data_IF_545602036275
#
_entry.id   IF_545602036275
#
_cell.length_a   1.000
_cell.length_b   1.000
_cell.length_c   1.000
_cell.angle_alpha   90.00
_cell.angle_beta   90.00
_cell.angle_gamma   90.00
#
_symmetry.space_group_name_H-M   'P 1'
#
loop_
_entity.id
_entity.type
_entity.pdbx_description
1 polymer ?
#
# COMPACT_ATOMS: atom_id res chain seq x y z
N UNK A 1 -26.51 5.78 -21.81
CA UNK A 1 -25.08 6.42 -21.02
C UNK A 1 -24.63 5.69 -19.59
N UNK A 2 -25.75 5.67 -18.59
CA UNK A 2 -25.78 5.40 -17.30
C UNK A 2 -25.56 4.05 -17.29
N UNK A 3 -25.78 3.02 -18.33
CA UNK A 3 -25.77 1.74 -18.27
C UNK A 3 -24.13 1.85 -18.76
N UNK A 4 -24.07 1.82 -19.69
CA UNK A 4 -22.36 2.14 -20.34
C UNK A 4 -21.20 2.50 -19.43
N UNK A 5 -21.20 3.61 -18.24
CA UNK A 5 -20.86 4.04 -17.33
C UNK A 5 -20.92 3.28 -16.48
N UNK A 6 -21.85 2.64 -15.77
CA UNK A 6 -22.01 1.47 -14.84
C UNK A 6 -21.05 0.06 -15.43
N UNK A 7 -20.89 -0.25 -16.81
CA UNK A 7 -20.15 -1.47 -16.70
C UNK A 7 -18.80 -1.09 -16.75
N UNK A 8 -18.14 0.52 -17.34
CA UNK A 8 -16.82 0.65 -17.87
C UNK A 8 -16.42 0.87 -15.89
N UNK A 9 -17.26 1.18 -14.94
CA UNK A 9 -16.65 1.32 -13.74
C UNK A 9 -16.45 0.13 -13.01
N UNK A 10 -17.57 -0.40 -13.30
CA UNK A 10 -17.58 -2.35 -12.91
C UNK A 10 -16.04 -2.93 -13.45
N UNK A 11 -15.96 -2.22 -15.01
CA UNK A 11 -14.56 -3.40 -15.87
C UNK A 11 -13.29 -2.66 -14.57
N UNK A 12 -12.98 -1.50 -14.12
CA UNK A 12 -12.12 -1.11 -13.44
C UNK A 12 -12.12 -1.08 -12.17
N UNK A 13 -13.09 -1.80 -11.80
CA UNK A 13 -13.21 -2.27 -10.10
C UNK A 13 -13.17 -3.04 -9.94
N UNK A 14 -13.27 -4.68 -11.13
CA UNK A 14 -13.11 -5.39 -11.11
C UNK A 14 -11.03 -6.41 -11.48
N UNK A 15 -10.52 -4.77 -12.33
CA UNK A 15 -9.20 -4.78 -12.70
C UNK A 15 -8.41 -4.79 -11.52
N UNK A 16 -9.10 -3.84 -10.45
CA UNK A 16 -8.22 -3.66 -9.36
C UNK A 16 -8.24 -4.58 -8.29
N UNK A 17 -9.40 -5.25 -8.31
CA UNK A 17 -9.13 -6.75 -7.32
C UNK A 17 -8.47 -7.35 -7.53
N UNK A 18 -9.29 -7.68 -9.13
CA UNK A 18 -7.61 -8.75 -9.43
C UNK A 18 -6.47 -8.33 -9.16
N UNK A 19 -6.11 -7.20 -9.29
CA UNK A 19 -4.08 -7.04 -8.91
C UNK A 19 -4.49 -6.79 -7.52
N UNK A 20 -4.76 -6.40 -6.77
CA UNK A 20 -5.02 -6.39 -4.95
C UNK A 20 -5.10 -7.91 -4.85
N UNK A 21 -5.75 -8.45 -5.58
CA UNK A 21 -5.78 -10.11 -4.91
C UNK A 21 -4.47 -11.28 -5.41
N UNK A 22 -4.10 -10.37 -6.65
CA UNK A 22 -2.31 -11.34 -7.07
C UNK A 22 -1.48 -10.66 -6.05
N UNK A 23 -1.23 -9.63 -5.31
CA UNK A 23 -0.13 -9.09 -4.43
C UNK A 23 -0.74 -9.92 -3.20
N UNK A 24 -1.84 -9.91 -2.86
CA UNK A 24 -2.63 -10.57 -1.44
C UNK A 24 -2.41 -12.52 -1.41
N UNK A 25 -1.68 -12.73 -2.38
CA UNK A 25 -1.76 -14.25 -3.16
C UNK A 25 -0.17 -14.86 -2.80
N UNK A 26 0.14 -13.64 -3.28
CA UNK A 26 1.99 -13.94 -2.93
C UNK A 26 2.26 -14.76 -1.82
N UNK A 27 3.35 -15.70 -1.88
CA UNK A 27 4.16 -16.12 -1.13
C UNK A 27 5.02 -16.17 -0.37
N UNK A 28 5.16 -15.99 1.07
CA UNK A 28 6.54 -15.66 1.97
C UNK A 28 6.89 -16.72 2.88
N UNK A 29 7.77 -17.11 3.27
CA UNK A 29 8.15 -17.85 4.14
C UNK A 29 7.76 -17.71 5.58
N UNK A 30 6.62 -18.26 6.43
CA UNK A 30 6.83 -17.59 7.72
C UNK A 30 6.93 -18.99 8.64
N UNK A 31 7.96 -18.80 9.70
CA UNK A 31 8.15 -19.71 10.50
C UNK A 31 7.13 -20.04 11.61
N UNK A 32 6.41 -21.59 11.85
CA UNK A 32 5.39 -22.09 12.70
C UNK A 32 6.32 -22.77 13.22
N UNK A 33 6.18 -23.17 14.27
CA UNK A 33 6.19 -24.29 15.36
C UNK A 33 8.00 -24.98 14.85
N UNK A 34 8.70 -23.95 14.74
CA UNK A 34 10.00 -24.17 14.43
C UNK A 34 10.68 -24.66 12.93
N UNK A 35 9.79 -24.47 11.89
CA UNK A 35 9.09 -24.97 10.68
C UNK A 35 9.08 -23.75 9.60
N UNK A 36 9.86 -23.65 8.70
CA UNK A 36 9.32 -22.96 7.58
C UNK A 36 8.35 -23.21 7.03
N UNK A 37 6.91 -22.46 6.54
CA UNK A 37 5.74 -23.11 6.11
C UNK A 37 5.59 -22.09 4.75
N UNK A 38 5.22 -21.88 3.63
CA UNK A 38 5.03 -21.14 2.62
C UNK A 38 3.32 -20.68 2.88
N UNK A 39 2.92 -19.36 3.14
CA UNK A 39 1.75 -19.11 3.29
C UNK A 39 1.15 -17.77 2.82
N UNK A 40 0.15 -17.57 1.69
CA UNK A 40 0.01 -16.17 1.30
C UNK A 40 0.11 -14.88 2.26
N UNK A 41 0.76 -13.85 1.68
CA UNK A 41 0.80 -12.52 2.27
C UNK A 41 -0.75 -11.79 3.44
N UNK A 42 -1.54 -12.47 2.86
CA UNK A 42 -3.09 -12.29 3.32
C UNK A 42 -2.97 -13.04 4.76
N UNK A 43 -2.06 -14.01 5.05
CA UNK A 43 -2.33 -15.00 6.01
C UNK A 43 -1.36 -14.06 6.93
N UNK A 44 -0.46 -13.30 6.52
CA UNK A 44 0.87 -13.13 7.24
C UNK A 44 0.12 -11.68 8.94
N UNK A 45 0.74 -12.08 10.10
CA UNK A 45 -0.06 -12.08 11.21
C UNK A 45 1.45 -11.43 11.67
N UNK A 46 0.69 -10.02 12.86
CA UNK A 46 1.75 -9.11 13.43
C UNK A 46 2.56 -10.46 14.74
N UNK A 47 3.63 -10.41 14.91
CA UNK A 47 4.50 -10.85 16.07
C UNK A 47 5.06 -12.36 14.61
N UNK A 48 4.50 -12.52 13.77
CA UNK A 48 5.16 -13.79 12.90
C UNK A 48 5.95 -13.15 12.58
N UNK A 49 7.24 -14.45 13.29
CA UNK A 49 8.59 -14.09 12.08
C UNK A 49 8.33 -14.90 10.19
N UNK A 50 8.83 -13.80 9.91
CA UNK A 50 9.13 -14.31 8.22
C UNK A 50 10.33 -14.60 7.69
N UNK A 51 10.75 -15.36 6.37
CA UNK A 51 11.85 -16.10 5.91
C UNK A 51 12.35 -15.00 4.84
N UNK A 52 12.50 -14.29 3.87
CA UNK A 52 12.79 -14.10 2.93
C UNK A 52 13.88 -14.31 2.28
N UNK A 53 14.49 -14.32 0.95
CA UNK A 53 15.49 -14.62 0.42
C UNK A 53 15.72 -13.80 -0.61
N UNK A 54 17.03 -13.91 -1.07
CA UNK A 54 17.72 -12.98 -1.84
C UNK A 54 16.37 -12.32 -3.23
N UNK A 55 16.56 -11.10 -3.63
CA UNK A 55 15.42 -10.84 -4.72
C UNK A 55 13.93 -10.88 -4.45
N UNK A 56 13.71 -11.03 -3.45
CA UNK A 56 12.38 -11.14 -3.03
C UNK A 56 11.75 -9.71 -2.16
N UNK A 57 10.48 -9.86 -2.00
CA UNK A 57 10.15 -8.67 -1.68
C UNK A 57 9.45 -8.86 0.17
N UNK A 58 9.36 -7.82 0.71
CA UNK A 58 9.20 -7.87 2.13
C UNK A 58 7.66 -8.09 2.13
N UNK A 59 6.69 -8.18 2.92
CA UNK A 59 5.19 -8.82 2.97
C UNK A 59 4.81 -7.78 3.61
N UNK A 60 5.56 -6.94 4.80
CA UNK A 60 4.89 -6.77 6.06
C UNK A 60 6.04 -5.66 6.26
N UNK A 61 5.79 -4.80 7.29
CA UNK A 61 6.64 -4.15 7.73
C UNK A 61 7.48 -5.11 9.08
N UNK A 62 8.46 -4.94 9.01
CA UNK A 62 8.98 -6.16 9.62
C UNK A 62 10.86 -5.63 10.49
N UNK A 63 10.84 -6.05 11.92
CA UNK A 63 12.00 -5.94 12.35
C UNK A 63 13.05 -7.24 12.05
N UNK A 64 13.90 -6.47 11.68
CA UNK A 64 15.21 -7.24 11.31
C UNK A 64 15.61 -8.20 12.46
N UNK A 65 15.92 -9.87 12.22
CA UNK A 65 16.62 -10.28 13.34
C UNK A 65 17.81 -10.93 13.11
N UNK A 66 18.02 -11.74 12.07
CA UNK A 66 19.28 -11.64 11.86
C UNK A 66 19.21 -12.16 9.98
N UNK A 67 20.29 -12.14 9.71
CA UNK A 67 21.07 -12.09 8.70
C UNK A 67 22.66 -12.88 8.01
N UNK A 68 21.87 -13.01 6.31
CA UNK A 68 23.55 -14.09 6.09
C UNK A 68 24.80 -13.11 6.08
N UNK A 69 24.60 -11.69 5.96
CA UNK A 69 26.44 -10.95 5.62
C UNK A 69 26.63 -10.91 7.44
N UNK A 70 28.02 -10.77 7.20
CA UNK A 70 28.54 -9.93 8.70
C UNK A 70 28.10 -8.91 9.28
N UNK A 71 28.13 -9.16 10.34
CA UNK A 71 27.64 -7.75 11.37
C UNK A 71 26.35 -7.52 11.77
N UNK A 72 25.25 -8.40 11.31
CA UNK A 72 23.65 -8.38 11.27
C UNK A 72 23.56 -7.41 10.14
N UNK A 73 24.00 -7.14 8.85
CA UNK A 73 23.69 -6.30 7.93
C UNK A 73 23.44 -6.76 6.74
N UNK A 74 22.08 -6.12 5.87
CA UNK A 74 21.18 -6.37 4.86
C UNK A 74 21.12 -5.69 3.74
N UNK A 75 20.86 -5.12 2.85
CA UNK A 75 20.67 -4.35 2.13
C UNK A 75 19.51 -4.40 1.27
N UNK A 76 18.85 -3.30 0.64
CA UNK A 76 17.59 -3.52 0.65
C UNK A 76 17.21 -2.51 -0.77
N UNK A 77 16.56 -2.66 -1.62
CA UNK A 77 16.35 -1.54 -2.83
C UNK A 77 14.75 -1.00 -2.24
N UNK A 78 14.58 0.24 -2.42
CA UNK A 78 13.50 1.15 -1.72
C UNK A 78 12.52 1.70 -3.23
N UNK A 79 12.83 0.73 -4.34
CA UNK A 79 12.51 1.67 -5.68
C UNK A 79 11.02 1.83 -6.04
N UNK A 80 10.19 0.93 -4.99
CA UNK A 80 8.67 0.99 -5.15
C UNK A 80 8.24 1.82 -4.09
N UNK A 81 8.74 2.29 -2.92
CA UNK A 81 8.65 3.13 -1.90
C UNK A 81 8.72 4.62 -2.54
N UNK A 82 10.14 5.23 -2.83
CA UNK A 82 10.72 6.13 -3.02
C UNK A 82 11.04 6.83 -4.37
N UNK A 83 11.11 5.31 -5.21
CA UNK A 83 11.68 5.79 -6.40
C UNK A 83 12.93 5.39 -6.27
N UNK A 84 13.87 5.42 -5.23
CA UNK A 84 15.35 5.58 -5.42
C UNK A 84 16.04 4.36 -5.40
N UNK A 85 17.04 3.75 -6.75
CA UNK A 85 17.71 2.74 -7.30
C UNK A 85 18.80 2.14 -6.24
N UNK A 86 19.07 3.14 -5.20
CA UNK A 86 20.33 2.89 -4.20
C UNK A 86 20.35 1.94 -3.27
N UNK A 87 20.91 1.12 -3.24
CA UNK A 87 20.36 0.00 -1.72
C UNK A 87 21.00 0.95 -0.82
N UNK A 88 19.78 0.55 0.49
CA UNK A 88 20.02 1.10 1.89
C UNK A 88 20.42 0.00 2.77
N UNK A 89 21.74 0.32 3.10
CA UNK A 89 22.03 -0.78 4.49
C UNK A 89 21.42 -0.84 5.35
N UNK A 90 20.77 -1.98 6.04
CA UNK A 90 20.14 -1.95 7.04
C UNK A 90 20.65 -2.75 8.17
N UNK A 91 20.99 -3.04 9.89
CA UNK A 91 21.35 -3.40 10.32
C UNK A 91 20.74 -4.30 11.95
N UNK A 92 20.49 -5.56 11.86
CA UNK A 92 20.31 -6.22 13.01
C UNK A 92 20.60 -5.29 14.66
N UNK A 93 19.42 -5.99 15.41
CA UNK A 93 20.68 -5.78 16.86
C UNK A 93 21.50 -6.80 16.97
N UNK A 94 22.70 -7.07 17.41
CA UNK A 94 23.63 -7.58 17.65
C UNK A 94 23.27 -8.69 18.48
N UNK A 95 22.29 -8.50 19.31
CA UNK A 95 21.15 -9.68 20.53
C UNK A 95 21.01 -10.65 19.42
N UNK A 96 20.32 -10.23 18.25
CA UNK A 96 19.31 -11.19 17.70
C UNK A 96 20.39 -11.68 16.54
N UNK A 97 21.69 -11.19 16.70
CA UNK A 97 22.72 -11.71 14.77
C UNK A 97 22.69 -13.10 15.45
N UNK A 98 22.68 -13.22 16.51
CA UNK A 98 23.75 -14.72 17.38
C UNK A 98 22.49 -16.01 16.84
N UNK A 99 21.00 -15.46 16.67
CA UNK A 99 20.72 -16.92 16.31
C UNK A 99 20.76 -16.94 14.61
N UNK A 100 21.10 -16.65 13.74
CA UNK A 100 22.01 -17.12 13.04
C UNK A 100 20.84 -17.70 11.70
N UNK A 101 20.71 -18.79 10.97
CA UNK A 101 20.09 -19.21 10.49
C UNK A 101 19.20 -20.92 11.19
N UNK A 102 19.08 -20.61 12.10
CA UNK A 102 18.56 -21.62 13.30
C UNK A 102 16.95 -21.42 13.57
N UNK A 103 16.37 -21.86 12.76
CA UNK A 103 14.56 -22.06 12.61
C UNK A 103 14.06 -22.59 14.56
N UNK A 104 14.96 -23.03 15.15
CA UNK A 104 14.79 -23.81 16.63
C UNK A 104 14.81 -22.29 17.17
N UNK A 105 16.20 -22.05 17.26
CA UNK A 105 16.48 -21.16 18.08
C UNK A 105 15.66 -19.86 16.97
N UNK A 106 15.09 -19.39 16.51
CA UNK A 106 14.22 -18.10 16.18
C UNK A 106 13.02 -18.35 16.59
N UNK A 107 12.37 -19.59 16.45
CA UNK A 107 11.29 -20.30 17.21
C UNK A 107 10.86 -20.20 18.61
N UNK A 108 12.42 -20.08 19.22
CA UNK A 108 12.17 -20.35 20.71
C UNK A 108 12.33 -18.82 21.55
N UNK A 109 13.01 -18.05 20.50
CA UNK A 109 13.21 -16.26 20.51
C UNK A 109 11.83 -15.93 21.63
N UNK A 110 12.04 -14.95 22.76
CA UNK A 110 11.31 -14.14 23.52
C UNK A 110 11.61 -13.00 23.75
N UNK A 111 10.53 -11.70 22.96
CA UNK A 111 10.87 -10.74 23.62
C UNK A 111 9.81 -10.03 22.86
N UNK A 112 9.46 -9.13 24.18
CA UNK A 112 8.34 -7.83 23.58
C UNK A 112 8.98 -6.55 22.93
N UNK A 113 8.43 -6.25 21.70
CA UNK A 113 8.26 -5.21 21.03
C UNK A 113 7.33 -4.18 21.00
N UNK A 114 7.62 -2.96 22.06
CA UNK A 114 7.10 -1.59 21.86
C UNK A 114 7.24 -1.01 20.49
N UNK A 115 6.51 0.20 20.13
CA UNK A 115 6.66 1.06 18.98
C UNK A 115 6.10 1.72 19.06
N UNK A 116 6.02 2.85 18.10
CA UNK A 116 4.77 3.74 18.17
C UNK A 116 3.35 3.29 16.95
N UNK A 117 2.49 3.88 17.25
CA UNK A 117 1.18 3.36 16.11
C UNK A 117 1.23 4.00 14.96
N UNK A 118 1.05 3.03 13.93
CA UNK A 118 0.86 3.07 12.64
C UNK A 118 0.92 4.65 12.18
N UNK A 119 1.47 4.75 11.03
CA UNK A 119 1.74 6.15 10.22
C UNK A 119 2.16 6.12 9.20
N UNK A 120 2.12 7.01 8.30
CA UNK A 120 2.97 7.24 6.67
C UNK A 120 4.30 7.94 7.45
N UNK A 121 5.24 8.04 7.90
CA UNK A 121 6.41 8.78 8.12
C UNK A 121 7.42 7.28 7.89
N UNK A 122 7.79 7.17 6.26
CA UNK A 122 8.48 5.93 6.02
C UNK A 122 10.04 6.19 6.56
N UNK A 123 10.29 7.26 6.86
CA UNK A 123 11.98 7.70 6.89
C UNK A 123 11.94 7.61 8.39
N UNK A 124 11.13 7.28 9.65
CA UNK A 124 11.03 7.24 10.78
C UNK A 124 10.26 5.72 11.66
N UNK A 125 10.90 5.29 12.34
CA UNK A 125 10.27 4.39 13.20
C UNK A 125 11.18 4.98 14.84
N UNK A 126 10.03 4.65 15.84
CA UNK A 126 11.03 4.82 17.19
C UNK A 126 10.24 3.76 18.06
N UNK A 127 11.10 2.93 18.26
CA UNK A 127 10.27 1.46 19.48
C UNK A 127 11.61 1.19 20.72
N UNK A 128 11.09 -0.04 21.27
CA UNK A 128 11.67 -0.42 21.99
C UNK A 128 11.86 -2.32 22.20
N UNK A 129 12.77 -2.76 21.65
CA UNK A 129 12.60 -4.27 22.35
C UNK A 129 13.19 -4.50 23.39
N UNK A 130 12.84 -5.25 24.16
CA UNK A 130 12.83 -5.84 25.88
C UNK A 130 13.04 -7.52 25.60
N UNK A 131 14.41 -7.80 25.66
CA UNK A 131 15.09 -9.21 25.90
C UNK A 131 15.39 -9.43 27.34
N UNK A 132 14.79 -10.50 27.93
CA UNK A 132 15.47 -10.80 29.01
C UNK A 132 15.26 -10.01 29.89
N UNK A 133 14.57 -9.00 30.34
CA UNK A 133 14.76 -7.90 31.02
C UNK A 133 15.76 -6.10 30.64
N UNK A 134 16.65 -6.75 29.30
CA UNK A 134 17.24 -5.65 28.45
C UNK A 134 16.60 -5.16 27.74
N UNK A 135 16.44 -4.07 27.66
CA UNK A 135 15.26 -3.10 26.77
C UNK A 135 16.80 -2.06 25.47
N UNK A 136 15.89 -2.56 24.29
CA UNK A 136 16.83 -1.89 23.01
C UNK A 136 16.36 -1.26 22.41
N UNK A 137 17.02 0.00 22.27
CA UNK A 137 16.47 1.32 21.17
C UNK A 137 16.29 0.40 19.88
N UNK A 138 14.92 0.43 19.01
CA UNK A 138 14.81 0.43 17.57
C UNK A 138 14.64 1.56 17.46
N UNK A 139 15.20 1.29 16.07
CA UNK A 139 14.93 2.84 14.76
C UNK A 139 14.85 2.54 13.48
N UNK A 140 14.94 3.02 12.61
CA UNK A 140 14.39 3.15 11.47
C UNK A 140 15.56 2.02 10.62
N UNK A 141 16.57 1.78 10.83
CA UNK A 141 17.85 0.98 10.23
C UNK A 141 17.37 -0.36 10.71
N UNK A 142 17.00 -0.51 11.70
CA UNK A 142 16.82 -1.76 12.35
C UNK A 142 15.23 -2.47 11.74
N UNK A 143 14.32 -2.04 10.52
CA UNK A 143 13.18 -1.87 10.50
C UNK A 143 13.65 -2.08 8.85
N UNK A 144 12.56 -3.26 8.13
CA UNK A 144 12.27 -3.02 6.75
C UNK A 144 11.15 -3.14 6.31
N UNK A 145 10.64 -2.05 5.27
CA UNK A 145 9.18 -1.71 5.06
C UNK A 145 8.30 -2.93 4.15
N UNK A 146 7.66 -3.13 3.96
CA UNK A 146 6.33 -3.78 3.05
C UNK A 146 7.18 -3.03 2.11
N UNK A 147 7.16 -3.88 0.37
CA UNK A 147 7.30 -3.06 -0.86
C UNK A 147 9.16 -2.94 -1.22
N UNK A 148 9.80 -3.26 -0.24
CA UNK A 148 11.25 -3.66 -0.07
C UNK A 148 11.73 -4.49 -1.09
N UNK A 149 12.93 -4.88 -1.83
CA UNK A 149 13.40 -5.80 -2.11
C UNK A 149 14.95 -6.18 -1.30
N UNK A 150 14.95 -7.09 -0.89
CA UNK A 150 16.07 -8.09 -0.20
C UNK A 150 17.27 -8.34 -1.86
N UNK A 151 18.22 -7.26 -1.52
CA UNK A 151 19.43 -7.51 -2.61
C UNK A 151 20.76 -8.07 -2.09
N UNK A 152 21.60 -8.33 -2.84
CA UNK A 152 22.78 -8.82 -1.59
C UNK A 152 22.78 -9.27 -0.39
N UNK A 153 22.31 -9.93 -0.15
CA UNK A 153 21.73 -10.81 1.15
C UNK A 153 21.13 -12.26 0.63
N UNK A 154 21.72 -13.30 1.23
CA UNK A 154 21.13 -14.22 0.80
C UNK A 154 19.85 -14.92 1.75
N UNK A 155 19.57 -14.94 2.85
CA UNK A 155 18.49 -14.62 3.46
C UNK A 155 18.37 -13.49 4.54
N UNK A 156 17.19 -13.63 4.83
CA UNK A 156 17.08 -12.71 6.42
C UNK A 156 15.88 -12.98 7.19
N UNK A 157 15.85 -12.44 8.74
CA UNK A 157 14.58 -13.13 9.62
C UNK A 157 14.21 -12.44 10.06
N UNK A 158 13.01 -11.69 10.10
CA UNK A 158 12.28 -10.76 10.75
C UNK A 158 11.16 -11.10 10.92
N UNK A 159 11.10 -10.20 12.02
CA UNK A 159 9.52 -10.27 12.76
C UNK A 159 8.46 -9.12 12.58
N UNK A 160 7.51 -9.67 12.57
CA UNK A 160 6.09 -8.29 11.75
C UNK A 160 5.79 -7.77 12.94
N UNK A 161 5.73 -6.45 12.41
CA UNK A 161 5.79 -5.13 13.17
C UNK A 161 4.35 -4.98 12.65
N UNK A 162 3.70 -4.55 11.63
CA UNK A 162 2.91 -4.30 11.22
C UNK A 162 2.93 -4.84 9.63
N UNK A 163 1.35 -5.48 9.85
CA UNK A 163 0.99 -6.06 8.58
C UNK A 163 -0.47 -5.62 7.74
N UNK A 164 -0.57 -5.94 6.22
CA UNK A 164 -2.01 -5.27 5.62
C UNK A 164 -1.65 -3.95 5.55
N UNK A 165 -3.07 -3.10 6.02
CA UNK A 165 -3.22 -1.80 6.18
C UNK A 165 -2.60 -0.63 6.50
N UNK A 166 -1.83 -1.66 7.78
CA UNK A 166 -1.63 -0.64 9.31
C UNK A 166 0.48 -0.57 8.29
N UNK A 167 0.78 -1.04 7.05
CA UNK A 167 2.23 -1.16 7.19
C UNK A 167 2.13 0.60 6.82
N UNK A 168 3.50 1.09 6.84
CA UNK A 168 3.46 2.37 6.31
C UNK A 168 3.52 3.15 5.17
N UNK A 169 4.07 1.37 4.37
CA UNK A 169 3.90 2.19 2.78
C UNK A 169 1.76 1.93 2.74
N UNK A 170 1.16 1.44 3.09
CA UNK A 170 -0.41 1.05 2.97
C UNK A 170 -0.74 2.70 3.45
N UNK A 171 0.09 3.48 4.45
CA UNK A 171 -0.43 4.27 5.40
C UNK A 171 -0.51 5.46 4.12
N UNK A 172 0.71 5.61 3.36
CA UNK A 172 0.83 6.58 2.77
C UNK A 172 0.16 6.26 0.94
N UNK A 173 -0.85 5.29 1.06
CA UNK A 173 -1.18 4.62 -0.21
C UNK A 173 -2.68 5.63 0.33
N UNK A 174 -2.88 7.08 -0.23
CA UNK A 174 -3.73 7.92 0.41
C UNK A 174 -5.54 7.00 0.22
N UNK A 175 -6.42 7.65 1.14
CA UNK A 175 -7.47 6.58 0.30
C UNK A 175 -7.86 7.36 -1.14
N UNK A 176 -8.53 5.82 -1.76
CA UNK A 176 -8.94 6.22 -3.23
C UNK A 176 -10.33 7.50 -3.23
N UNK A 177 -9.64 8.47 -4.17
CA UNK A 177 -10.99 9.75 -3.94
C UNK A 177 -11.30 9.90 -5.50
N UNK A 178 -12.62 9.75 -5.68
CA UNK A 178 -13.17 10.53 -7.02
C UNK A 178 -12.38 11.44 -7.46
N UNK A 179 -11.32 11.38 -8.33
CA UNK A 179 -10.85 12.18 -9.16
C UNK A 179 -11.89 13.18 -10.15
N UNK A 180 -11.65 14.12 -10.24
CA UNK A 180 -13.05 14.77 -11.79
C UNK A 180 -11.73 15.69 -12.82
N UNK A 181 -11.60 15.20 -13.50
CA UNK A 181 -11.09 15.95 -14.42
C UNK A 181 -11.35 17.27 -15.22
N UNK A 182 -10.20 17.77 -15.66
CA UNK A 182 -10.55 19.69 -16.00
C UNK A 182 -11.43 19.28 -16.83
N UNK A 183 -11.56 18.64 -18.03
CA UNK A 183 -12.34 18.13 -18.70
C UNK A 183 -13.89 18.15 -18.44
N UNK A 184 -14.20 17.35 -17.83
CA UNK A 184 -15.32 17.39 -17.04
C UNK A 184 -16.01 18.78 -16.52
N UNK A 185 -15.03 19.59 -16.06
CA UNK A 185 -15.42 20.64 -15.60
C UNK A 185 -15.83 21.91 -16.52
N UNK A 186 -15.00 22.12 -18.02
CA UNK A 186 -15.50 22.81 -19.09
C UNK A 186 -16.76 22.27 -19.75
N UNK A 187 -16.93 20.27 -19.69
CA UNK A 187 -18.63 19.55 -20.19
C UNK A 187 -19.62 20.53 -19.61
N UNK A 188 -19.17 20.03 -18.19
CA UNK A 188 -20.47 21.39 -17.43
C UNK A 188 -21.05 22.70 -17.59
N UNK A 189 -19.96 23.53 -17.98
CA UNK A 189 -20.09 24.83 -18.40
C UNK A 189 -20.41 24.91 -19.64
N UNK A 190 -19.96 23.95 -20.83
CA UNK A 190 -20.74 23.72 -22.02
C UNK A 190 -22.01 23.62 -22.40
N UNK A 191 -22.74 22.76 -21.64
CA UNK A 191 -23.86 22.16 -21.14
C UNK A 191 -24.70 23.30 -20.40
N UNK A 192 -24.55 23.54 -19.96
CA UNK A 192 -24.97 25.16 -19.18
C UNK A 192 -25.56 26.43 -19.68
N UNK A 193 -24.85 26.13 -20.70
CA UNK A 193 -24.54 27.19 -22.04
C UNK A 193 -25.31 26.66 -22.99
N UNK A 194 -25.66 25.47 -23.58
CA UNK A 194 -26.10 24.80 -24.41
C UNK A 194 -27.81 24.91 -23.53
N UNK A 195 -28.06 24.50 -22.18
CA UNK A 195 -29.71 25.05 -21.79
C UNK A 195 -29.83 25.99 -21.68
N UNK A 196 -29.27 26.89 -21.92
CA UNK A 196 -29.23 28.86 -21.79
C UNK A 196 -29.99 29.34 -23.40
N UNK A 197 -29.00 28.76 -24.31
CA UNK A 197 -29.42 28.73 -25.80
C UNK A 197 -30.90 27.93 -26.35
N UNK A 198 -31.01 26.88 -25.59
CA UNK A 198 -32.32 26.30 -25.82
C UNK A 198 -33.34 26.90 -25.46
N UNK A 199 -33.23 27.44 -24.03
CA UNK A 199 -34.30 28.20 -23.55
C UNK A 199 -34.86 29.49 -24.03
N UNK A 200 -33.72 30.28 -24.80
CA UNK A 200 -33.54 31.38 -25.29
C UNK A 200 -34.54 31.14 -26.73
N UNK A 201 -33.95 29.95 -27.22
CA UNK A 201 -34.56 29.45 -28.62
C UNK A 201 -36.06 29.27 -28.81
N UNK A 202 -36.49 28.44 -27.46
CA UNK A 202 -37.76 28.24 -27.05
C UNK A 202 -38.66 28.99 -26.86
N UNK A 203 -38.32 30.62 -25.91
CA UNK A 203 -38.93 31.85 -25.63
C UNK A 203 -39.40 32.51 -27.09
N UNK A 204 -38.38 32.48 -28.07
CA UNK A 204 -38.53 33.14 -28.87
C UNK A 204 -39.44 32.71 -29.89
N UNK A 205 -39.78 31.24 -30.22
CA UNK A 205 -40.26 30.54 -31.12
C UNK A 205 -41.80 30.26 -30.17
N UNK A 206 -41.66 30.67 -29.16
CA UNK A 206 -43.38 30.58 -27.95
C UNK A 206 -43.92 32.21 -28.92
N UNK A 207 -42.84 33.23 -28.44
CA UNK A 207 -43.55 34.69 -28.91
C UNK A 207 -43.78 34.64 -30.28
N UNK A 208 -42.79 34.21 -31.13
CA UNK A 208 -43.36 34.21 -33.03
C UNK A 208 -45.13 33.58 -32.78
N UNK A 209 -44.98 32.69 -32.17
CA UNK A 209 -46.39 31.91 -32.55
C UNK A 209 -47.39 32.66 -31.70
N UNK A 210 -47.24 32.88 -30.79
CA UNK A 210 -48.27 33.51 -29.86
C UNK A 210 -48.47 35.21 -30.99
N UNK A 211 -47.74 35.87 -31.69
CA UNK A 211 -47.81 36.65 -32.48
C UNK A 211 -48.98 36.47 -33.99
N UNK A 212 -48.01 35.27 -34.17
CA UNK A 212 -48.78 34.68 -35.64
C UNK A 212 -49.92 34.22 -34.94
N UNK A 213 -50.82 33.75 -34.17
CA UNK A 213 -51.83 33.46 -33.54
C UNK A 213 -52.69 34.53 -33.53
N UNK A 214 -52.71 35.43 -33.19
CA UNK A 214 -53.34 36.73 -32.83
C UNK A 214 -53.70 37.30 -33.98
N UNK A 215 -52.54 37.55 -34.82
CA UNK A 215 -52.73 38.16 -36.33
C UNK A 215 -53.19 37.60 -37.71
N UNK A 216 -52.69 36.19 -37.88
CA UNK A 216 -53.24 35.31 -38.60
C UNK A 216 -54.53 34.44 -38.44
N UNK A 217 -54.39 33.77 -37.07
CA UNK A 217 -55.00 32.98 -36.57
C UNK A 217 -56.58 32.94 -36.64
N UNK A 218 -57.04 34.60 -36.28
CA UNK A 218 -58.32 34.93 -36.32
C UNK A 218 -59.02 34.78 -37.70
N UNK A 219 -59.26 34.57 -38.63
CA UNK A 219 -59.68 34.09 -39.64
C UNK A 219 -59.89 32.15 -40.17
#
# INVERSE_FOLDING_TARGET
VLTVTAVKDAYDDFQRHRSDRQVNTRKTWVLKNGQLVQEPWSKVLVGDVIRMENDEFVAADILLLSTSEPNGLCYIETSELDGETNLKCKQCLTETEELGQNDNLIGAFQGEVRCEPPNNQLNKFEGTLTLEGNTHSLDNDKILLRGCILRNTQWCYGMVIFAGKDTKLMMNSGKTKFKRTSIDRLLNFIILGIVFFLLSMCLFCTVACGIWETLIGQY
#
